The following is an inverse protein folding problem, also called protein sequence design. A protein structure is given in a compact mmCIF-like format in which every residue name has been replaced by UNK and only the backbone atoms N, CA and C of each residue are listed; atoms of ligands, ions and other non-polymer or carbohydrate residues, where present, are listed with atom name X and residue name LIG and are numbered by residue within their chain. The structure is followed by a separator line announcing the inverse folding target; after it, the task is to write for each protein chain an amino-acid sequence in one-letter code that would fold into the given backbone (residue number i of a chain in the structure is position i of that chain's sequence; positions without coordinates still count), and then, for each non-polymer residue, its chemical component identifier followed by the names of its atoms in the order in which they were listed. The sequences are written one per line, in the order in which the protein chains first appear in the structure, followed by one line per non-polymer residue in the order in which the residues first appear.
data_IF_708050833204
#
_entry.id   IF_708050833204
#
_cell.length_a   1.000
_cell.length_b   1.000
_cell.length_c   1.000
_cell.angle_alpha   90.00
_cell.angle_beta   90.00
_cell.angle_gamma   90.00
#
_symmetry.space_group_name_H-M   'P 1'
#
loop_
_entity.id
_entity.type
_entity.pdbx_description
1 polymer ?
#
# COMPACT_ATOMS: atom_id res chain seq x y z
N UNK A 1 -20.97 16.05 2.57
CA UNK A 1 -20.83 14.13 3.55
C UNK A 1 -19.48 14.43 3.34
N UNK A 2 -19.49 13.42 4.86
CA UNK A 2 -17.50 13.51 5.31
C UNK A 2 -17.46 12.06 4.82
N UNK A 3 -16.23 11.97 4.29
CA UNK A 3 -15.38 10.96 3.31
C UNK A 3 -15.16 10.00 4.70
N UNK A 4 -15.55 9.02 5.37
CA UNK A 4 -15.07 8.51 6.25
C UNK A 4 -12.98 8.19 6.03
N UNK A 5 -12.42 9.34 6.17
CA UNK A 5 -10.82 8.99 6.41
C UNK A 5 -9.94 9.03 7.19
N UNK A 6 -10.47 7.71 7.47
CA UNK A 6 -9.18 6.86 8.17
C UNK A 6 -7.78 6.28 7.04
N UNK A 7 -6.96 5.97 7.42
CA UNK A 7 -6.07 5.56 6.70
C UNK A 7 -6.41 3.80 6.10
N UNK A 8 -6.68 3.45 5.22
CA UNK A 8 -7.32 2.17 4.82
C UNK A 8 -5.93 1.15 5.51
N UNK A 9 -6.01 0.24 6.04
CA UNK A 9 -5.35 -0.97 6.06
C UNK A 9 -4.69 -1.82 4.57
N UNK A 10 -3.36 -2.58 5.47
CA UNK A 10 -2.96 -3.01 4.31
C UNK A 10 -3.97 -4.00 3.42
N UNK A 11 -4.92 -4.97 4.21
CA UNK A 11 -5.93 -5.51 3.92
C UNK A 11 -6.89 -4.75 2.89
N UNK A 12 -7.48 -3.69 3.40
CA UNK A 12 -8.54 -3.26 2.90
C UNK A 12 -8.18 -2.77 1.79
N UNK A 13 -6.68 -1.95 1.68
CA UNK A 13 -5.97 -1.49 0.29
C UNK A 13 -6.04 -2.59 -0.98
N UNK A 14 -5.18 -3.63 -0.45
CA UNK A 14 -5.43 -5.15 -1.34
C UNK A 14 -7.14 -5.28 -1.95
N UNK A 15 -7.65 -5.60 -0.93
CA UNK A 15 -9.27 -5.82 -1.44
C UNK A 15 -9.94 -4.75 -2.36
N UNK A 16 -9.52 -3.53 -2.17
CA UNK A 16 -10.36 -2.58 -3.30
C UNK A 16 -9.52 -2.25 -4.27
N UNK A 17 -7.92 -2.61 -4.54
CA UNK A 17 -7.30 -3.09 -5.83
C UNK A 17 -8.23 -3.70 -6.30
N UNK A 18 -8.12 -5.50 -5.94
CA UNK A 18 -8.71 -6.07 -6.45
C UNK A 18 -10.06 -5.75 -7.50
N UNK A 19 -11.35 -5.16 -5.98
CA UNK A 19 -12.26 -4.88 -6.93
C UNK A 19 -12.47 -4.15 -8.16
N UNK A 20 -11.16 -2.69 -8.23
CA UNK A 20 -10.76 -2.09 -9.14
C UNK A 20 -10.74 -2.41 -10.66
N UNK A 21 -10.12 -3.86 -10.17
CA UNK A 21 -10.04 -4.74 -11.64
C UNK A 21 -10.70 -6.16 -11.80
N UNK A 22 -12.30 -6.10 -10.50
CA UNK A 22 -12.90 -7.36 -10.83
C UNK A 22 -14.15 -7.05 -9.87
N UNK A 23 -15.43 -7.20 -10.43
CA UNK A 23 -16.05 -7.19 -9.28
C UNK A 23 -15.99 -8.74 -8.51
N UNK A 24 -16.50 -9.10 -7.56
CA UNK A 24 -15.46 -10.27 -6.46
C UNK A 24 -16.88 -10.74 -6.54
N UNK A 25 -17.16 -12.35 -5.86
CA UNK A 25 -18.69 -12.98 -5.35
C UNK A 25 -18.33 -12.83 -3.27
N UNK A 26 -19.30 -12.81 -2.94
CA UNK A 26 -18.65 -12.47 -1.48
C UNK A 26 -18.04 -13.79 -0.91
N UNK A 27 -17.64 -13.72 0.23
CA UNK A 27 -16.71 -14.71 0.59
C UNK A 27 -17.23 -15.64 1.45
N UNK A 28 -18.58 -15.60 1.62
CA UNK A 28 -18.85 -16.61 2.34
C UNK A 28 -19.44 -17.69 1.35
N UNK A 29 -19.65 -17.56 0.02
CA UNK A 29 -20.10 -17.96 -1.37
C UNK A 29 -18.79 -18.63 -2.34
N UNK A 30 -17.73 -18.15 -2.18
CA UNK A 30 -16.56 -18.26 -3.05
C UNK A 30 -14.91 -17.85 -2.81
N UNK A 31 -14.79 -18.39 -1.20
CA UNK A 31 -13.54 -18.25 -0.66
C UNK A 31 -12.67 -18.56 -1.64
N UNK A 32 -12.74 -19.55 -2.57
CA UNK A 32 -11.59 -19.57 -3.27
C UNK A 32 -10.83 -18.31 -4.41
N UNK A 33 -12.07 -17.84 -4.45
CA UNK A 33 -11.73 -16.78 -5.15
C UNK A 33 -11.06 -15.51 -4.74
N UNK A 34 -11.42 -15.44 -3.20
CA UNK A 34 -9.97 -14.90 -2.26
C UNK A 34 -8.61 -15.53 -2.16
N UNK A 35 -8.73 -16.25 -2.35
CA UNK A 35 -7.14 -17.34 -1.81
C UNK A 35 -6.40 -17.15 -3.38
N UNK A 36 -7.42 -17.46 -4.15
CA UNK A 36 -6.06 -16.71 -5.95
C UNK A 36 -5.52 -15.40 -6.05
N UNK A 37 -6.14 -14.90 -5.45
CA UNK A 37 -5.77 -12.66 -5.19
C UNK A 37 -4.92 -13.32 -3.86
N UNK A 38 -4.33 -14.04 -3.00
CA UNK A 38 -4.14 -14.01 -1.92
C UNK A 38 -4.37 -12.91 -0.58
N UNK A 39 -5.80 -13.26 -1.18
CA UNK A 39 -6.58 -12.49 0.32
C UNK A 39 -6.98 -13.88 0.93
N UNK A 40 -7.16 -13.73 2.24
CA UNK A 40 -8.28 -14.60 3.36
C UNK A 40 -9.21 -14.37 3.13
N UNK A 41 -10.28 -14.99 2.56
CA UNK A 41 -11.80 -14.95 2.70
C UNK A 41 -12.62 -14.69 4.46
N UNK A 42 -11.81 -14.82 4.92
CA UNK A 42 -12.58 -14.70 7.00
C UNK A 42 -11.76 -13.16 7.00
N UNK A 43 -10.50 -12.48 6.86
CA UNK A 43 -9.82 -11.55 7.47
C UNK A 43 -11.12 -10.80 6.13
N UNK A 44 -11.28 -10.81 5.29
CA UNK A 44 -12.27 -10.05 4.08
C UNK A 44 -13.77 -10.22 4.40
N UNK A 45 -14.37 -10.79 5.27
CA UNK A 45 -15.50 -11.02 5.26
C UNK A 45 -15.43 -10.70 7.36
N UNK A 46 -14.27 -10.55 8.05
CA UNK A 46 -14.33 -9.49 9.13
C UNK A 46 -14.08 -7.84 8.55
N UNK A 47 -13.53 -7.42 7.36
CA UNK A 47 -13.89 -6.42 7.30
C UNK A 47 -14.71 -5.23 5.83
N UNK A 48 -15.36 -6.31 6.16
CA UNK A 48 -16.31 -6.03 4.56
C UNK A 48 -17.66 -5.08 5.29
N UNK A 49 -18.27 -5.41 6.49
CA UNK A 49 -19.26 -4.75 7.05
C UNK A 49 -19.27 -3.48 7.46
N UNK A 50 -17.52 -2.89 7.38
CA UNK A 50 -16.56 -1.39 7.40
C UNK A 50 -16.99 -1.07 6.18
N UNK A 51 -16.29 -1.87 5.47
CA UNK A 51 -16.82 -1.16 4.12
C UNK A 51 -17.84 -0.77 3.23
N UNK A 52 -18.74 -1.80 3.72
CA UNK A 52 -19.90 -1.41 3.08
C UNK A 52 -20.53 -0.27 3.62
N UNK A 53 -20.75 -0.55 5.22
CA UNK A 53 -20.87 0.86 6.21
C UNK A 53 -20.53 2.16 5.90
N UNK A 54 -18.96 2.49 5.65
CA UNK A 54 -18.09 3.82 4.75
C UNK A 54 -18.77 3.37 3.45
N UNK A 55 -19.52 3.15 2.52
CA UNK A 55 -20.12 2.91 1.10
C UNK A 55 -18.83 3.36 0.27
N UNK A 56 -17.51 2.40 0.84
CA UNK A 56 -16.42 1.80 -0.27
C UNK A 56 -16.55 1.02 -1.13
N UNK A 57 -17.83 0.25 -0.68
CA UNK A 57 -18.32 -1.33 -1.33
C UNK A 57 -19.45 -1.19 -1.16
N UNK A 58 -19.97 -2.38 -2.22
CA UNK A 58 -21.37 -2.47 -2.06
C UNK A 58 -21.29 -4.04 -2.76
N UNK A 59 -23.17 -4.33 -2.57
CA UNK A 59 -23.52 -5.74 -2.90
C UNK A 59 -24.15 -5.20 -3.80
N UNK A 60 -24.14 -6.08 -5.33
CA UNK A 60 -25.20 -6.37 -5.61
C UNK A 60 -26.13 -7.13 -5.57
N UNK A 61 -27.05 -6.90 -5.78
CA UNK A 61 -28.44 -7.70 -5.57
C UNK A 61 -28.10 -8.57 -7.03
N UNK A 62 -28.39 -10.11 -6.71
CA UNK A 62 -28.59 -11.18 -7.96
C UNK A 62 -28.18 -12.37 -7.26
N UNK A 63 -28.20 -13.65 -8.27
CA UNK A 63 -27.78 -14.86 -7.83
C UNK A 63 -26.94 -15.03 -8.90
N UNK A 64 -25.15 -15.46 -8.28
CA UNK A 64 -24.90 -14.99 -7.12
C UNK A 64 -23.85 -13.55 -7.07
N UNK A 65 -24.95 -12.82 -5.82
CA UNK A 65 -24.78 -11.51 -5.57
C UNK A 65 -22.80 -11.07 -5.37
N UNK A 66 -22.91 -10.05 -6.40
CA UNK A 66 -21.04 -9.64 -6.24
C UNK A 66 -21.05 -8.29 -5.33
N UNK A 67 -20.00 -8.59 -5.01
CA UNK A 67 -19.23 -7.06 -4.70
C UNK A 67 -18.59 -6.08 -5.28
N UNK A 68 -18.81 -5.16 -5.50
CA UNK A 68 -18.43 -4.08 -6.44
C UNK A 68 -17.95 -2.94 -5.85
N UNK A 69 -16.72 -2.08 -6.59
CA UNK A 69 -16.03 -1.18 -6.09
C UNK A 69 -16.95 0.13 -6.43
N UNK A 70 -17.14 0.93 -5.43
CA UNK A 70 -17.91 2.31 -5.42
C UNK A 70 -16.93 3.18 -5.97
N UNK A 71 -17.65 3.92 -6.75
CA UNK A 71 -17.00 5.58 -6.71
C UNK A 71 -16.28 5.87 -5.32
N UNK A 72 -16.79 6.03 -4.07
CA UNK A 72 -15.99 6.22 -3.52
C UNK A 72 -15.08 5.52 -2.93
N UNK A 73 -15.22 4.20 -2.89
CA UNK A 73 -14.03 3.38 -2.93
C UNK A 73 -12.82 3.75 -3.86
N UNK A 74 -13.13 3.77 -4.91
CA UNK A 74 -12.36 3.93 -6.14
C UNK A 74 -11.69 5.95 -5.80
N UNK A 75 -12.32 7.00 -5.12
CA UNK A 75 -11.35 8.06 -5.12
C UNK A 75 -10.72 7.69 -3.59
N UNK A 76 -11.39 6.58 -2.67
CA UNK A 76 -9.97 6.56 -1.00
C UNK A 76 -9.53 5.88 -1.74
N UNK A 77 -9.25 4.66 -2.42
CA UNK A 77 -8.08 3.88 -3.31
C UNK A 77 -7.31 4.99 -3.45
N UNK A 78 -7.67 5.76 -4.72
CA UNK A 78 -6.88 6.56 -5.10
C UNK A 78 -6.03 7.83 -4.63
N UNK A 79 -6.81 8.02 -3.09
CA UNK A 79 -5.97 8.84 -1.86
C UNK A 79 -5.20 8.25 -1.68
N UNK A 80 -5.13 7.12 -1.05
CA UNK A 80 -4.30 6.24 -0.40
C UNK A 80 -2.93 5.95 -1.40
N UNK A 81 -3.63 5.67 -2.20
CA UNK A 81 -2.13 5.92 -3.38
C UNK A 81 -1.16 6.66 -3.79
N UNK A 82 -1.91 7.95 -4.02
CA UNK A 82 -1.44 9.70 -4.31
C UNK A 82 -0.28 9.85 -2.58
N UNK A 83 -0.91 9.26 -2.09
CA UNK A 83 -0.47 9.55 -0.25
C UNK A 83 0.84 8.39 -0.13
N UNK A 84 0.73 7.70 -0.41
CA UNK A 84 1.76 6.95 -0.37
C UNK A 84 2.38 7.11 -1.61
N UNK A 85 2.49 7.83 -2.71
CA UNK A 85 3.60 8.04 -3.59
C UNK A 85 4.24 9.30 -2.98
N UNK A 86 3.64 10.38 -2.69
CA UNK A 86 3.75 11.70 -2.00
C UNK A 86 4.22 11.24 -0.59
N UNK A 87 4.50 10.49 0.04
CA UNK A 87 5.35 9.70 0.87
C UNK A 87 6.64 9.38 0.49
N UNK A 88 6.79 8.51 -0.55
CA UNK A 88 7.90 8.41 -1.00
C UNK A 88 8.83 9.22 -1.92
N UNK A 89 7.89 10.70 -2.68
CA UNK A 89 9.19 11.34 -2.74
C UNK A 89 9.32 12.00 -2.19
N UNK A 90 8.81 12.52 -0.79
CA UNK A 90 9.58 13.42 0.41
C UNK A 90 10.31 12.90 0.75
N UNK A 91 10.41 11.01 0.94
CA UNK A 91 11.65 10.21 2.12
C UNK A 91 12.51 10.05 0.73
N UNK A 92 12.45 10.21 -0.73
CA UNK A 92 13.40 10.60 -1.19
C UNK A 92 14.54 11.62 -1.49
N UNK A 93 13.42 13.08 -1.59
CA UNK A 93 14.35 14.17 -1.17
C UNK A 93 14.78 14.61 -0.25
N UNK A 94 14.19 13.81 1.00
CA UNK A 94 15.23 14.12 2.17
C UNK A 94 16.35 13.04 2.15
N UNK A 95 16.63 11.92 1.00
CA UNK A 95 17.82 10.91 1.07
C UNK A 95 18.38 11.80 0.68
N UNK A 96 18.10 12.16 -0.47
CA UNK A 96 19.14 13.25 -1.58
C UNK A 96 19.32 14.16 -1.42
N UNK A 97 18.93 14.75 0.21
CA UNK A 97 19.79 16.40 0.62
C UNK A 97 20.68 15.81 1.50
N UNK A 98 20.15 14.57 2.43
CA UNK A 98 21.69 13.92 2.70
C UNK A 98 22.70 12.94 2.07
N UNK A 99 22.45 12.81 1.18
CA UNK A 99 23.31 12.44 -0.03
C UNK A 99 24.56 13.63 -0.34
N UNK A 100 23.73 14.70 -0.68
CA UNK A 100 24.11 15.93 -1.05
C UNK A 100 25.20 16.66 0.02
N UNK A 101 24.70 16.77 1.00
CA UNK A 101 25.90 16.72 2.41
C UNK A 101 26.87 16.55 2.71
N UNK A 102 27.67 15.63 2.48
CA UNK A 102 28.73 14.99 1.82
C UNK A 102 29.26 13.26 1.68
N UNK A 103 27.84 12.60 1.59
CA UNK A 103 28.02 11.32 1.63
C UNK A 103 28.63 10.55 -0.07
N UNK A 104 29.22 9.31 0.24
CA UNK A 104 30.16 8.59 -1.10
C UNK A 104 28.87 8.05 -1.76
N UNK A 105 28.73 8.86 -3.01
CA UNK A 105 28.12 8.81 -4.25
C UNK A 105 27.60 7.02 -4.23
N UNK A 106 28.79 6.19 -4.30
CA UNK A 106 28.06 4.76 -4.76
C UNK A 106 27.59 4.06 -3.94
N UNK A 107 27.42 3.76 -2.59
CA UNK A 107 26.63 3.37 -1.67
C UNK A 107 25.26 3.80 -1.70
N UNK A 108 25.14 5.13 -2.05
CA UNK A 108 23.51 5.80 -2.16
C UNK A 108 22.89 5.83 -3.29
N UNK A 109 23.62 5.15 -4.65
CA UNK A 109 22.50 4.73 -5.92
C UNK A 109 21.60 3.51 -5.58
N UNK A 110 21.97 2.52 -4.80
CA UNK A 110 21.37 1.56 -4.57
C UNK A 110 20.11 1.79 -3.36
N UNK A 111 20.30 2.21 -2.04
CA UNK A 111 19.57 2.96 -1.30
C UNK A 111 18.46 3.72 -2.09
N UNK A 112 18.94 4.47 -2.81
CA UNK A 112 17.97 6.04 -3.66
C UNK A 112 17.07 4.56 -4.55
N UNK A 113 17.60 3.56 -5.28
CA UNK A 113 16.32 3.00 -5.92
C UNK A 113 15.83 2.11 -4.93
N UNK A 114 16.25 1.88 -3.94
CA UNK A 114 15.30 0.80 -3.17
C UNK A 114 14.55 1.87 -2.12
N UNK A 115 14.64 2.61 -2.25
CA UNK A 115 13.74 4.12 -1.35
C UNK A 115 12.78 3.83 -2.49
N UNK A 116 13.20 4.19 -3.72
CA UNK A 116 11.89 5.10 -4.26
C UNK A 116 10.83 3.68 -5.48
N UNK A 117 11.24 2.59 -5.41
CA UNK A 117 10.52 1.39 -5.63
C UNK A 117 9.81 0.95 -4.19
N UNK A 118 10.12 1.78 -3.11
CA UNK A 118 9.19 1.85 -1.72
C UNK A 118 9.35 0.47 -1.16
N UNK A 119 10.35 -0.42 -1.66
CA UNK A 119 11.05 -1.34 -0.63
C UNK A 119 11.39 -1.18 0.29
N UNK A 120 12.08 0.10 0.73
CA UNK A 120 13.26 -0.03 1.80
C UNK A 120 12.33 1.78 2.23
N UNK A 121 12.41 1.67 3.66
CA UNK A 121 12.01 2.68 4.19
C UNK A 121 13.56 3.69 4.14
N UNK A 122 13.12 5.33 4.66
CA UNK A 122 14.09 6.36 5.00
C UNK A 122 15.25 5.71 5.42
N UNK A 123 14.77 5.53 6.80
CA UNK A 123 15.79 4.51 7.74
C UNK A 123 16.47 3.80 7.62
N UNK A 124 16.18 2.68 7.05
CA UNK A 124 16.76 1.79 6.08
C UNK A 124 17.72 2.05 5.26
N UNK A 125 17.48 3.20 4.59
CA UNK A 125 18.22 3.73 3.46
C UNK A 125 19.53 4.33 3.91
N UNK A 126 19.19 5.16 5.04
CA UNK A 126 20.12 6.10 5.76
C UNK A 126 21.15 4.87 6.46
N UNK A 127 20.64 4.04 6.86
CA UNK A 127 21.73 3.11 8.03
C UNK A 127 22.66 2.24 6.57
N UNK A 128 22.18 1.83 5.94
CA UNK A 128 22.56 1.50 4.78
C UNK A 128 24.32 1.87 4.18
N UNK A 129 23.25 3.45 3.90
CA UNK A 129 24.92 4.43 3.38
C UNK A 129 26.03 4.46 4.82
N UNK A 130 25.97 4.95 5.53
CA UNK A 130 26.11 4.98 6.74
C UNK A 130 27.24 3.89 7.05
N UNK A 131 27.01 2.55 7.03
CA UNK A 131 27.34 1.35 7.07
C UNK A 131 28.52 1.07 6.17
N UNK A 132 27.97 1.84 5.07
CA UNK A 132 29.07 1.63 4.01
C UNK A 132 30.39 2.50 3.79
N UNK A 133 30.18 3.69 4.48
CA UNK A 133 31.03 4.83 4.49
C UNK A 133 31.91 4.37 5.95
N UNK A 134 31.86 3.37 6.43
CA UNK A 134 33.04 2.95 7.21
C UNK A 134 33.48 1.95 6.90
N UNK A 135 34.93 2.00 6.50
CA UNK A 135 35.61 0.69 5.72
C UNK A 135 35.98 -0.44 6.70
N UNK A 136 35.91 -1.47 6.52
CA UNK A 136 36.52 -2.86 7.11
C UNK A 136 37.77 -2.74 7.89
N UNK A 137 37.40 -2.45 9.04
CA UNK A 137 38.68 -2.36 9.68
C UNK A 137 39.14 -1.18 10.58
N UNK A 138 38.47 -0.13 10.95
CA UNK A 138 38.84 0.62 11.67
C UNK A 138 38.26 0.35 13.69
N UNK A 139 39.25 -0.32 14.11
CA UNK A 139 39.19 -0.50 15.74
C UNK A 139 39.89 0.03 15.98
#
# INVERSE_FOLDING_TARGET
MLVPSGPLSPLQHRLLRELDLSDLPPPERAPESYLVRDLDADEVQDVLPTLEWTGLVERRDGDPGGLTLTLLGALALRTAECDELTARLRAVASFADTVSAGVAPRPAGLALRRLAEGTWTLERAQVHVRTNEMPPGAS
#
